data_IF_798234565931
#
_entry.id   IF_798234565931
#
_cell.length_a   1.000
_cell.length_b   1.000
_cell.length_c   1.000
_cell.angle_alpha   90.00
_cell.angle_beta   90.00
_cell.angle_gamma   90.00
#
_symmetry.space_group_name_H-M   'P 1'
#
loop_
_entity.id
_entity.type
_entity.pdbx_description
1 polymer ?
#
# COMPACT_ATOMS: atom_id res chain seq x y z
N UNK A 1 33.16 12.58 -1.43
CA UNK A 1 32.15 11.65 -1.54
C UNK A 1 31.96 10.63 -0.03
N UNK A 2 33.26 10.76 0.66
CA UNK A 2 32.99 10.38 2.13
C UNK A 2 32.41 11.26 2.97
N UNK A 3 32.13 12.13 3.14
CA UNK A 3 30.86 12.88 4.16
C UNK A 3 29.72 11.75 4.16
N UNK A 4 29.21 11.41 3.00
CA UNK A 4 27.76 10.94 2.71
C UNK A 4 27.62 9.40 3.55
N UNK A 5 28.55 8.74 3.41
CA UNK A 5 29.10 7.46 3.95
C UNK A 5 29.06 7.01 5.37
N UNK A 6 29.91 8.39 5.97
CA UNK A 6 30.32 8.36 7.43
C UNK A 6 28.70 8.76 8.42
N UNK A 7 27.50 9.33 7.37
CA UNK A 7 26.34 9.90 8.37
C UNK A 7 25.28 8.46 8.23
N UNK A 8 25.16 7.26 7.46
CA UNK A 8 24.86 6.09 7.33
C UNK A 8 25.03 5.15 8.72
N UNK A 9 25.99 5.67 8.33
CA UNK A 9 27.02 4.46 10.12
C UNK A 9 26.32 4.69 11.01
N UNK A 10 25.74 5.94 11.35
CA UNK A 10 25.47 6.47 12.64
C UNK A 10 24.29 5.89 13.17
N UNK A 11 23.38 4.91 12.18
CA UNK A 11 22.28 4.51 12.01
C UNK A 11 22.68 2.66 12.09
N UNK A 12 23.71 2.61 12.00
CA UNK A 12 23.60 1.03 11.85
C UNK A 12 23.56 0.26 13.02
N UNK A 13 22.60 -0.39 13.49
CA UNK A 13 22.64 -1.25 14.51
C UNK A 13 22.80 -2.25 14.60
N UNK A 14 23.56 -3.26 15.30
CA UNK A 14 24.07 -4.45 14.63
C UNK A 14 22.98 -5.50 15.41
N UNK A 15 22.29 -5.01 16.81
CA UNK A 15 21.39 -5.90 17.71
C UNK A 15 19.91 -5.77 16.93
N UNK A 16 20.04 -5.91 15.97
CA UNK A 16 18.37 -6.10 15.25
C UNK A 16 17.95 -7.06 14.22
N UNK A 17 16.80 -7.63 14.45
CA UNK A 17 16.46 -8.88 13.72
C UNK A 17 16.05 -8.52 12.46
N UNK A 18 16.91 -8.36 11.39
CA UNK A 18 16.25 -8.34 9.93
C UNK A 18 15.00 -9.07 9.73
N UNK A 19 14.24 -8.66 8.82
CA UNK A 19 13.04 -8.70 7.93
C UNK A 19 13.06 -8.29 6.89
N UNK A 20 13.19 -9.63 5.93
CA UNK A 20 13.10 -9.44 4.42
C UNK A 20 11.73 -10.25 3.85
N UNK A 21 11.10 -9.76 3.16
CA UNK A 21 10.03 -9.87 2.42
C UNK A 21 10.16 -10.12 1.20
N UNK A 22 10.28 -11.56 0.57
CA UNK A 22 10.51 -11.98 -1.28
C UNK A 22 8.85 -11.29 -1.85
N UNK A 23 10.15 -10.63 -2.55
CA UNK A 23 8.87 -9.74 -3.64
C UNK A 23 8.00 -10.81 -4.22
N UNK A 24 8.23 -12.01 -4.68
CA UNK A 24 7.94 -13.08 -5.21
C UNK A 24 6.31 -13.41 -4.52
N UNK A 25 6.10 -13.47 -2.96
CA UNK A 25 5.45 -13.63 -1.98
C UNK A 25 4.35 -12.51 -1.97
N UNK A 26 5.04 -11.09 -1.90
CA UNK A 26 4.07 -9.93 -2.00
C UNK A 26 3.27 -9.73 -3.18
N UNK A 27 4.01 -10.24 -4.92
CA UNK A 27 3.17 -10.20 -5.47
C UNK A 27 1.79 -11.49 -5.53
N UNK A 28 2.20 -12.36 -5.16
CA UNK A 28 1.39 -13.39 -4.74
C UNK A 28 0.37 -13.05 -3.86
N UNK A 29 0.26 -12.35 -3.06
CA UNK A 29 -0.70 -11.57 -2.49
C UNK A 29 -1.29 -10.75 -3.16
N UNK A 30 -0.50 -9.78 -3.55
CA UNK A 30 -1.23 -8.74 -4.70
C UNK A 30 -2.48 -9.53 -5.55
N UNK A 31 -1.88 -10.77 -6.29
CA UNK A 31 -2.68 -11.50 -7.13
C UNK A 31 -3.88 -12.49 -6.36
N UNK A 32 -3.93 -12.31 -5.59
CA UNK A 32 -4.98 -13.08 -4.46
C UNK A 32 -5.84 -11.87 -4.59
N UNK A 33 -5.51 -10.69 -4.13
CA UNK A 33 -6.24 -9.27 -3.60
C UNK A 33 -7.25 -9.03 -4.86
N UNK A 34 -6.29 -8.67 -6.11
CA UNK A 34 -6.93 -9.16 -7.24
C UNK A 34 -8.00 -10.03 -7.66
N UNK A 35 -7.83 -11.27 -7.35
CA UNK A 35 -8.42 -12.25 -7.40
C UNK A 35 -9.89 -12.26 -6.75
N UNK A 36 -10.12 -11.86 -5.63
CA UNK A 36 -11.01 -11.39 -4.33
C UNK A 36 -11.70 -10.06 -4.53
N UNK A 37 -11.18 -8.69 -4.93
CA UNK A 37 -12.03 -7.95 -4.96
C UNK A 37 -11.79 -7.82 -6.56
N UNK A 38 -11.23 -8.07 -6.87
CA UNK A 38 -11.77 -8.06 -8.52
C UNK A 38 -13.37 -8.32 -9.01
N UNK A 39 -12.95 -10.21 -8.79
CA UNK A 39 -14.05 -10.71 -9.41
C UNK A 39 -15.09 -10.92 -8.24
N UNK A 40 -15.02 -10.98 -7.01
CA UNK A 40 -15.85 -11.06 -5.88
C UNK A 40 -16.39 -9.64 -5.88
N UNK A 41 -15.72 -8.78 -5.72
CA UNK A 41 -16.47 -7.30 -5.87
C UNK A 41 -17.43 -6.93 -6.87
N UNK A 42 -16.57 -7.38 -7.96
CA UNK A 42 -17.35 -7.00 -8.96
C UNK A 42 -18.81 -7.74 -9.30
N UNK A 43 -18.76 -8.98 -8.93
CA UNK A 43 -20.01 -9.71 -8.93
C UNK A 43 -20.72 -9.14 -8.38
N UNK A 44 -20.24 -8.73 -6.87
CA UNK A 44 -21.31 -8.24 -5.57
C UNK A 44 -22.31 -7.01 -6.39
N UNK A 45 -20.87 -6.15 -6.78
CA UNK A 45 -21.72 -4.60 -7.35
C UNK A 45 -22.86 -4.86 -8.35
N UNK A 46 -22.51 -6.16 -9.16
CA UNK A 46 -23.56 -6.03 -10.62
C UNK A 46 -24.61 -6.77 -10.12
N UNK A 47 -24.57 -7.31 -8.42
CA UNK A 47 -25.47 -8.24 -8.46
C UNK A 47 -26.61 -7.67 -7.78
N UNK A 48 -26.11 -6.40 -7.17
CA UNK A 48 -27.01 -5.00 -6.29
C UNK A 48 -27.48 -4.11 -7.13
N UNK A 49 -27.04 -3.87 -8.08
CA UNK A 49 -27.23 -2.61 -9.36
C UNK A 49 -27.14 -3.11 -10.51
N UNK A 50 -26.87 -3.80 -11.41
CA UNK A 50 -27.02 -4.37 -12.11
C UNK A 50 -28.52 -4.46 -12.82
N UNK A 51 -28.82 -4.13 -13.99
CA UNK A 51 -30.28 -3.76 -14.38
C UNK A 51 -30.36 -5.59 -14.90
N UNK A 52 -31.36 -6.65 -14.86
CA UNK A 52 -31.91 -7.62 -14.40
C UNK A 52 -32.05 -8.96 -15.99
N UNK A 53 -30.96 -8.38 -16.66
CA UNK A 53 -30.50 -9.09 -17.54
C UNK A 53 -29.54 -9.78 -17.99
N UNK A 54 -29.70 -11.11 -16.91
CA UNK A 54 -29.26 -11.95 -16.50
C UNK A 54 -27.85 -12.52 -17.71
N UNK A 55 -27.93 -11.77 -19.10
CA UNK A 55 -27.19 -12.28 -20.38
C UNK A 55 -26.13 -10.56 -20.74
N UNK A 56 -26.57 -9.99 -20.36
CA UNK A 56 -25.59 -8.37 -20.27
C UNK A 56 -24.84 -8.56 -19.40
N UNK A 57 -24.98 -8.52 -18.12
CA UNK A 57 -24.23 -8.50 -16.72
C UNK A 57 -22.46 -8.89 -17.06
N UNK A 58 -22.26 -9.74 -17.34
CA UNK A 58 -20.86 -10.14 -17.66
C UNK A 58 -20.06 -9.36 -19.26
N UNK A 59 -20.66 -8.74 -19.91
CA UNK A 59 -20.23 -8.12 -21.45
C UNK A 59 -20.60 -6.56 -20.77
N UNK A 60 -21.38 -5.85 -20.39
CA UNK A 60 -21.55 -4.77 -19.84
C UNK A 60 -19.92 -4.89 -18.38
N UNK A 61 -19.52 -5.65 -18.09
CA UNK A 61 -18.80 -5.98 -16.64
C UNK A 61 -17.12 -5.55 -17.38
N UNK A 62 -16.75 -6.60 -18.67
CA UNK A 62 -16.14 -6.55 -19.25
C UNK A 62 -15.56 -5.17 -20.19
N UNK A 63 -16.75 -4.43 -20.13
CA UNK A 63 -16.80 -3.34 -21.50
C UNK A 63 -16.32 -1.90 -20.01
N UNK A 64 -17.21 -1.66 -19.04
CA UNK A 64 -17.04 -0.84 -18.08
C UNK A 64 -15.90 -0.70 -17.16
N UNK A 65 -15.45 -1.51 -16.59
CA UNK A 65 -14.34 -1.84 -15.97
C UNK A 65 -12.72 -1.83 -17.21
N UNK A 66 -13.08 -2.32 -18.22
CA UNK A 66 -11.82 -2.10 -19.07
C UNK A 66 -12.17 -0.77 -20.02
N UNK A 67 -13.26 -0.02 -20.29
CA UNK A 67 -13.58 1.55 -20.60
C UNK A 67 -12.59 2.10 -19.24
N UNK A 68 -13.12 2.17 -18.40
CA UNK A 68 -11.98 2.94 -17.82
C UNK A 68 -10.91 2.57 -16.83
N UNK A 69 -10.40 1.24 -16.83
CA UNK A 69 -8.84 0.71 -16.75
C UNK A 69 -8.27 1.35 -18.20
N UNK A 70 -8.92 1.27 -19.60
CA UNK A 70 -7.86 1.60 -20.78
C UNK A 70 -8.43 2.96 -21.20
N UNK A 71 -9.31 3.60 -20.95
CA UNK A 71 -9.67 4.91 -20.99
C UNK A 71 -8.88 6.10 -20.64
N UNK A 72 -8.62 6.85 -21.10
CA UNK A 72 -7.93 8.13 -21.16
C UNK A 72 -8.16 8.43 -19.24
N UNK A 73 -9.68 9.04 -19.19
CA UNK A 73 -10.18 8.64 -17.74
C UNK A 73 -10.21 8.02 -16.25
N UNK A 74 -9.80 6.70 -16.79
CA UNK A 74 -9.45 5.94 -15.76
C UNK A 74 -7.89 5.91 -15.78
N UNK A 75 -7.05 6.21 -16.94
CA UNK A 75 -5.78 6.46 -16.54
C UNK A 75 -5.62 7.66 -15.89
N UNK A 76 -6.19 8.55 -16.04
CA UNK A 76 -5.50 10.05 -14.97
C UNK A 76 -6.27 9.69 -13.78
N UNK A 77 -7.24 8.93 -13.46
CA UNK A 77 -8.03 8.76 -12.28
C UNK A 77 -6.82 7.41 -11.20
N UNK A 78 -6.26 6.42 -11.96
CA UNK A 78 -5.01 5.73 -11.76
C UNK A 78 -4.05 6.46 -10.89
N UNK A 79 -3.66 6.85 -11.88
CA UNK A 79 -2.34 8.05 -12.00
C UNK A 79 -2.53 9.28 -10.23
N UNK A 80 -3.63 9.44 -10.38
CA UNK A 80 -3.83 10.36 -9.46
C UNK A 80 -4.43 9.74 -7.98
N UNK A 81 -5.06 8.78 -8.10
CA UNK A 81 -4.76 7.63 -6.81
C UNK A 81 -3.37 7.02 -6.51
N UNK A 82 -2.58 7.01 -7.04
CA UNK A 82 -1.08 6.59 -7.03
C UNK A 82 -0.51 7.98 -6.85
N UNK A 83 -0.95 8.88 -6.93
CA UNK A 83 -0.31 10.15 -6.06
C UNK A 83 -0.59 10.43 -5.16
N UNK A 84 -2.31 10.02 -4.43
CA UNK A 84 -2.46 10.50 -3.47
C UNK A 84 -2.10 9.33 -2.12
N UNK A 85 -1.86 8.08 -2.68
CA UNK A 85 -1.62 6.97 -1.84
C UNK A 85 -0.04 7.56 -1.73
N UNK A 86 0.95 7.63 -2.30
CA UNK A 86 2.39 8.09 -1.83
C UNK A 86 2.32 9.29 -1.37
N UNK A 87 1.16 10.34 -1.07
CA UNK A 87 1.42 11.29 -0.70
C UNK A 87 1.08 11.10 1.30
N UNK A 88 -0.19 9.93 1.29
CA UNK A 88 -0.82 9.77 2.09
C UNK A 88 0.35 9.69 3.06
N UNK A 89 1.06 8.26 2.57
CA UNK A 89 2.01 7.18 3.39
C UNK A 89 3.42 8.45 3.55
N UNK A 90 3.82 9.08 2.72
CA UNK A 90 4.95 10.15 2.89
C UNK A 90 4.41 11.12 4.08
N UNK A 91 3.50 11.50 4.41
CA UNK A 91 2.70 12.53 5.18
C UNK A 91 2.76 12.28 6.32
N UNK A 92 1.90 10.77 6.55
CA UNK A 92 2.28 9.99 7.95
C UNK A 92 3.96 9.65 8.43
N UNK A 93 4.67 8.80 7.53
CA UNK A 93 5.43 9.15 8.15
C UNK A 93 6.65 10.19 8.23
N UNK A 94 6.21 11.43 7.62
CA UNK A 94 6.71 13.02 8.00
C UNK A 94 6.50 13.00 8.90
N UNK A 95 5.54 13.14 9.56
CA UNK A 95 4.49 13.61 10.32
C UNK A 95 5.50 11.98 11.76
N UNK A 96 5.10 11.13 11.60
CA UNK A 96 5.91 10.37 12.66
C UNK A 96 7.44 10.78 13.23
N UNK A 97 7.91 10.69 12.44
CA UNK A 97 9.31 10.77 12.44
C UNK A 97 10.15 12.13 13.00
N UNK A 98 9.01 13.37 13.49
CA UNK A 98 9.09 14.62 14.19
C UNK A 98 9.24 15.37 13.23
N UNK A 99 8.80 15.65 11.84
CA UNK A 99 9.22 16.08 10.74
C UNK A 99 10.61 16.11 10.33
N UNK A 100 11.34 15.58 10.27
CA UNK A 100 12.82 15.66 9.90
C UNK A 100 12.53 14.68 8.62
N UNK A 101 12.86 15.67 7.29
CA UNK A 101 12.79 14.52 5.81
C UNK A 101 14.60 14.51 5.36
N UNK A 102 15.38 14.27 6.51
CA UNK A 102 16.56 13.54 5.78
C UNK A 102 15.91 11.32 6.63
N UNK A 103 15.10 11.97 7.43
CA UNK A 103 14.96 11.02 7.99
C UNK A 103 14.42 9.60 7.15
N UNK A 104 13.55 10.16 5.73
CA UNK A 104 12.93 9.53 4.90
C UNK A 104 13.80 9.93 3.31
N UNK A 105 13.78 8.72 2.93
CA UNK A 105 14.89 8.10 1.75
C UNK A 105 14.07 7.80 0.64
N UNK A 106 13.75 8.90 -0.41
CA UNK A 106 12.64 8.12 -1.65
C UNK A 106 13.54 6.62 -2.36
N UNK A 107 12.87 5.29 -2.47
CA UNK A 107 12.86 4.28 -2.95
C UNK A 107 13.09 4.86 -4.51
N UNK A 108 14.35 4.47 -4.87
CA UNK A 108 14.07 4.73 -6.25
C UNK A 108 14.50 3.09 -6.67
N UNK A 109 14.08 1.56 -6.41
CA UNK A 109 14.00 0.88 -6.44
C UNK A 109 12.92 0.13 -7.59
N UNK A 110 12.73 -0.16 -8.69
CA UNK A 110 11.52 -0.50 -9.57
C UNK A 110 10.63 -1.23 -8.83
N UNK A 111 10.96 -2.55 -8.32
CA UNK A 111 10.18 -3.14 -7.41
C UNK A 111 9.65 -2.89 -6.57
N UNK A 112 9.75 -1.64 -5.77
CA UNK A 112 7.84 -1.34 -5.01
C UNK A 112 8.54 0.32 -4.90
N UNK A 113 8.12 1.30 -5.19
CA UNK A 113 8.01 2.62 -5.27
C UNK A 113 7.46 3.15 -3.68
N UNK A 114 8.39 3.98 -3.16
CA UNK A 114 7.41 4.03 -1.59
C UNK A 114 8.85 5.19 -1.06
N UNK A 115 8.83 4.99 0.29
CA UNK A 115 9.60 5.89 1.05
C UNK A 115 10.50 4.94 2.37
N UNK A 116 11.42 4.87 2.03
CA UNK A 116 12.25 3.96 3.17
C UNK A 116 12.34 5.09 4.26
N UNK A 117 12.29 4.66 5.38
CA UNK A 117 12.43 5.33 6.93
C UNK A 117 13.86 4.43 7.03
N UNK A 118 14.94 5.94 7.14
CA UNK A 118 16.38 5.46 7.60
C UNK A 118 16.60 5.96 9.22
N UNK A 119 15.53 6.75 10.00
CA UNK A 119 15.06 7.11 11.53
C UNK A 119 14.60 6.29 12.05
N UNK A 120 15.17 5.56 13.23
CA UNK A 120 14.53 4.22 14.18
C UNK A 120 13.07 5.15 14.30
N UNK A 121 12.13 4.45 13.90
CA UNK A 121 10.74 4.41 14.04
C UNK A 121 9.92 3.46 14.57
N UNK A 122 9.00 4.21 15.79
CA UNK A 122 8.22 2.74 16.64
C UNK A 122 7.57 2.24 15.37
N UNK A 123 7.47 0.75 15.88
CA UNK A 123 6.61 -0.22 14.81
C UNK A 123 5.28 0.21 14.63
N UNK A 124 4.53 0.67 15.47
CA UNK A 124 3.08 0.94 15.59
C UNK A 124 2.77 1.91 14.99
N UNK A 125 3.67 2.94 14.47
CA UNK A 125 3.14 3.98 13.57
C UNK A 125 4.09 3.91 12.45
N UNK A 126 4.50 3.24 12.21
CA UNK A 126 5.06 2.48 11.22
C UNK A 126 3.75 1.87 9.97
N UNK A 127 3.22 1.39 11.18
CA UNK A 127 2.48 -0.36 10.92
C UNK A 127 1.24 0.65 10.39
N UNK A 128 0.37 1.70 10.89
CA UNK A 128 -0.45 2.80 10.90
C UNK A 128 -0.15 3.56 9.24
N UNK A 129 0.99 4.20 9.13
CA UNK A 129 1.59 4.48 7.77
C UNK A 129 1.27 3.27 6.70
N UNK A 130 1.83 2.28 6.76
CA UNK A 130 1.07 1.15 5.80
C UNK A 130 -0.30 0.54 5.59
N UNK A 131 -1.31 0.79 6.84
CA UNK A 131 -2.77 0.43 6.46
C UNK A 131 -3.56 1.88 6.09
N UNK A 132 -2.97 3.25 5.95
CA UNK A 132 -4.11 3.91 6.44
C UNK A 132 -4.44 4.26 4.90
N UNK A 133 -3.05 4.34 3.51
CA UNK A 133 -3.81 4.15 2.51
C UNK A 133 -5.01 3.08 2.04
N UNK A 134 -4.74 2.18 2.25
CA UNK A 134 -5.58 0.82 2.23
C UNK A 134 -7.17 1.14 2.27
N UNK A 135 -6.84 1.62 3.63
CA UNK A 135 -8.24 1.85 4.76
C UNK A 135 -9.07 3.22 4.04
N UNK A 136 -8.05 4.35 3.65
CA UNK A 136 -8.73 5.57 3.31
C UNK A 136 -8.87 5.75 1.61
N UNK A 137 -8.49 5.42 1.34
CA UNK A 137 -8.67 5.45 -0.51
C UNK A 137 -8.40 3.80 -1.10
N UNK A 138 -8.97 2.67 -0.57
CA UNK A 138 -9.00 1.69 -0.88
C UNK A 138 -10.68 1.27 -0.46
N UNK A 139 -10.57 1.05 1.32
CA UNK A 139 -11.65 0.33 1.68
C UNK A 139 -12.79 0.71 1.41
N UNK A 140 -12.65 2.13 1.98
CA UNK A 140 -13.56 3.54 1.98
C UNK A 140 -14.12 3.35 0.41
N UNK A 141 -14.01 4.21 -0.08
CA UNK A 141 -14.58 3.97 -1.84
C UNK A 141 -14.74 2.85 -2.49
N UNK A 142 -14.23 1.63 -1.70
CA UNK A 142 -14.69 0.73 -2.44
C UNK A 142 -16.07 0.35 -1.53
N UNK A 143 -16.59 0.43 -0.26
CA UNK A 143 -18.08 0.24 0.31
C UNK A 143 -18.88 0.95 -0.57
N UNK A 144 -17.94 2.40 -0.59
CA UNK A 144 -19.01 3.33 -0.88
C UNK A 144 -19.52 3.46 -1.89
N UNK A 145 -18.88 2.98 -3.35
CA UNK A 145 -18.99 2.84 -4.68
C UNK A 145 -20.44 1.52 -4.27
N UNK A 146 -20.34 0.34 -3.47
CA UNK A 146 -20.99 -0.67 -3.21
C UNK A 146 -22.13 -0.57 -2.93
N UNK A 147 -22.56 0.30 -1.65
CA UNK A 147 -23.39 1.16 -1.19
C UNK A 147 -24.41 2.18 -1.68
N UNK A 148 -23.99 2.65 -2.90
CA UNK A 148 -24.00 4.25 -3.84
C UNK A 148 -24.58 3.71 -5.18
N UNK A 149 -23.96 2.56 -5.84
CA UNK A 149 -23.66 1.95 -7.12
C UNK A 149 -23.25 3.14 -7.90
N UNK A 150 -22.07 4.06 -7.37
CA UNK A 150 -20.90 4.75 -8.04
C UNK A 150 -19.93 3.74 -8.47
N UNK A 151 -20.04 3.88 -9.99
CA UNK A 151 -18.75 3.06 -10.34
C UNK A 151 -17.53 3.32 -10.27
N UNK A 152 -17.24 4.63 -10.31
CA UNK A 152 -15.92 5.41 -10.09
C UNK A 152 -15.46 5.27 -8.88
N UNK A 153 -16.40 5.54 -7.72
CA UNK A 153 -15.40 5.08 -6.25
C UNK A 153 -15.24 3.64 -6.26
N UNK A 154 -16.26 2.80 -6.49
CA UNK A 154 -16.24 1.07 -6.54
C UNK A 154 -14.39 0.94 -7.26
N UNK A 155 -14.59 1.45 -8.35
CA UNK A 155 -13.44 1.42 -9.38
C UNK A 155 -12.08 1.72 -8.50
N UNK A 156 -11.89 3.04 -7.91
CA UNK A 156 -10.82 3.99 -7.27
C UNK A 156 -10.74 3.11 -5.76
N UNK A 157 -11.91 2.39 -5.41
CA UNK A 157 -11.31 0.95 -4.20
C UNK A 157 -11.15 -0.06 -4.04
N UNK A 158 -11.65 -0.74 -5.44
CA UNK A 158 -10.69 -2.11 -5.91
C UNK A 158 -9.49 -1.54 -6.49
N UNK A 159 -8.73 -0.59 -7.16
CA UNK A 159 -8.06 -0.34 -7.38
C UNK A 159 -6.55 -0.02 -6.55
N UNK A 160 -6.89 0.52 -5.20
CA UNK A 160 -6.40 0.72 -4.10
C UNK A 160 -6.05 -0.18 -3.08
N UNK A 161 -7.17 -0.89 -3.12
CA UNK A 161 -7.59 -2.06 -2.23
C UNK A 161 -6.04 -3.11 -2.48
N UNK A 162 -6.28 -3.18 -4.19
CA UNK A 162 -5.63 -4.24 -4.73
C UNK A 162 -3.78 -3.36 -5.10
N UNK A 163 -4.02 -2.70 -5.17
CA UNK A 163 -2.68 -2.06 -4.73
C UNK A 163 -1.88 -2.23 -3.74
N UNK A 164 -2.89 -1.91 -2.44
CA UNK A 164 -2.34 -1.81 -1.01
C UNK A 164 -1.78 -3.03 -0.80
N UNK A 165 -2.16 -3.93 -1.58
CA UNK A 165 -1.51 -5.49 -0.75
C UNK A 165 -0.10 -6.16 -0.46
N UNK A 166 1.17 -5.49 -1.23
CA UNK A 166 2.08 -5.44 -0.86
C UNK A 166 2.74 -4.91 0.52
N UNK A 167 1.52 -3.68 1.05
CA UNK A 167 1.34 -3.26 2.59
C UNK A 167 1.23 -3.63 3.55
N UNK A 168 -0.30 -4.20 3.15
CA UNK A 168 -1.05 -5.28 3.72
C UNK A 168 -0.27 -6.51 3.90
N UNK A 169 0.36 -7.12 3.40
CA UNK A 169 1.08 -8.49 3.44
C UNK A 169 2.53 -7.61 4.46
N UNK A 170 3.03 -7.24 4.29
CA UNK A 170 3.89 -6.16 5.16
C UNK A 170 3.88 -6.08 6.35
N UNK A 171 3.06 -5.53 6.77
CA UNK A 171 2.16 -5.15 7.71
C UNK A 171 1.61 -6.47 8.68
N UNK A 172 1.33 -7.35 8.37
CA UNK A 172 0.83 -8.86 8.10
C UNK A 172 2.43 -9.73 8.84
N UNK A 173 3.37 -9.42 8.30
CA UNK A 173 4.68 -10.11 8.50
C UNK A 173 5.35 -9.35 9.80
N UNK A 174 4.82 -7.89 9.88
CA UNK A 174 5.72 -7.04 10.74
C UNK A 174 4.59 -7.73 12.07
N UNK A 175 3.46 -8.10 12.41
CA UNK A 175 2.30 -8.31 13.46
C UNK A 175 3.21 -8.79 14.42
N UNK A 176 3.85 -9.52 14.04
CA UNK A 176 4.83 -10.73 14.97
C UNK A 176 6.11 -9.94 16.57
N UNK A 177 6.31 -8.59 16.11
CA UNK A 177 7.13 -7.23 16.87
C UNK A 177 5.67 -6.87 17.72
N UNK A 178 6.59 -5.96 18.54
CA UNK A 178 6.39 -5.35 19.44
C UNK A 178 5.85 -4.01 18.49
N UNK A 179 4.69 -3.54 19.57
CA UNK A 179 4.38 -2.09 18.25
C UNK A 179 5.50 -0.89 19.38
N UNK A 180 6.27 -1.25 20.04
CA UNK A 180 6.84 -0.63 20.75
C UNK A 180 8.65 -0.92 20.78
N UNK A 181 8.54 -2.00 19.58
CA UNK A 181 9.73 -1.91 18.79
C UNK A 181 10.05 -1.18 18.10
N UNK A 182 11.36 -0.51 17.30
CA UNK A 182 11.88 0.37 16.46
C UNK A 182 12.27 -0.57 15.13
N UNK A 183 11.88 0.31 14.44
CA UNK A 183 12.19 -0.15 12.51
C UNK A 183 12.69 0.55 11.91
N UNK A 184 13.89 0.25 11.42
CA UNK A 184 14.45 0.96 10.22
C UNK A 184 14.56 0.08 9.33
N UNK A 185 14.18 0.63 8.21
CA UNK A 185 14.31 0.08 6.49
C UNK A 185 15.60 0.15 6.02
N UNK A 186 15.66 -1.13 5.41
CA UNK A 186 16.95 -1.50 5.10
C UNK A 186 17.41 -0.80 3.54
N UNK A 187 18.26 -0.97 2.53
CA UNK A 187 18.36 -0.66 1.06
C UNK A 187 17.50 -1.03 0.12
N UNK A 188 17.18 -2.42 0.88
CA UNK A 188 16.00 -2.95 -0.30
C UNK A 188 14.75 -2.76 -0.06
N UNK A 189 14.06 -2.81 -1.03
CA UNK A 189 12.06 -2.54 -1.13
C UNK A 189 11.95 -3.92 -0.03
N UNK A 190 11.04 -3.71 1.20
CA UNK A 190 10.58 -4.75 1.98
C UNK A 190 11.50 -5.53 2.56
N UNK A 191 12.80 -4.97 3.06
CA UNK A 191 13.67 -4.94 3.75
C UNK A 191 13.58 -4.25 4.88
N UNK A 192 13.93 -4.18 6.05
CA UNK A 192 14.01 -3.14 7.76
C UNK A 192 14.83 -4.41 8.74
N UNK A 193 15.11 -3.23 9.41
CA UNK A 193 15.42 -4.25 10.77
C UNK A 193 15.15 -3.79 12.09
N UNK A 194 14.57 -4.17 12.71
CA UNK A 194 13.63 -4.42 14.12
C UNK A 194 14.76 -4.05 15.18
N UNK A 195 14.65 -3.27 16.14
CA UNK A 195 15.48 -3.04 16.67
C UNK A 195 14.92 -3.35 18.26
N UNK A 196 14.74 -4.41 19.04
CA UNK A 196 14.20 -4.42 19.98
C UNK A 196 14.19 -3.27 21.63
N UNK A 197 13.34 -3.31 21.67
CA UNK A 197 13.49 -2.23 22.93
C UNK A 197 13.71 -2.71 24.43
N UNK A 198 15.32 -2.81 24.50
CA UNK A 198 15.77 -3.51 26.05
C UNK A 198 14.68 -2.75 26.63
N UNK A 199 13.98 -3.02 27.61
CA UNK A 199 13.58 -3.14 28.84
C UNK A 199 14.37 -2.72 29.59
#
# INVERSE_FOLDING_TARGET
>A
METKEKNLEEYSHPEGVEVKVSAARANITILLNLFFFVVGGVILFNYIWGDGSSYGAGYELGNTVRLQALSIKGTIIMALCYIVYTLLQYGLLYWFTGKDRRALHWNTDWKTLGFLVKKPLLLKYYRIALLTPFVLIGLLPFIHGLCTGNDVCFFIGVFCVVGSGADCYYFWKLRTFNGDDKIVDGDESLSATIIKNSY
#
